data_IF_189817232482
#
_entry.id   IF_189817232482
#
_cell.length_a   1.000
_cell.length_b   1.000
_cell.length_c   1.000
_cell.angle_alpha   90.00
_cell.angle_beta   90.00
_cell.angle_gamma   90.00
#
_symmetry.space_group_name_H-M   'P 1'
#
loop_
_entity.id
_entity.type
_entity.pdbx_description
1 polymer ?
#
# COMPACT_ATOMS: atom_id res chain seq x y z
N UNK A 1 16.86 12.32 5.16
CA UNK A 1 15.26 12.25 5.39
C UNK A 1 14.43 13.13 4.85
N UNK A 2 13.93 13.18 4.28
CA UNK A 2 13.21 13.80 2.95
C UNK A 2 11.46 14.58 4.07
N UNK A 3 11.86 15.88 4.52
CA UNK A 3 11.28 16.11 5.22
C UNK A 3 10.14 16.89 4.44
N UNK A 4 8.90 17.10 3.78
CA UNK A 4 8.13 17.44 3.16
C UNK A 4 7.47 19.27 3.74
N UNK A 5 8.25 19.94 3.44
CA UNK A 5 8.71 21.45 4.11
C UNK A 5 7.17 22.05 3.52
N UNK A 6 6.02 22.01 4.12
CA UNK A 6 4.58 22.84 4.55
C UNK A 6 4.96 23.74 5.40
N UNK A 7 5.80 24.48 5.39
CA UNK A 7 6.26 26.06 5.72
C UNK A 7 5.15 27.15 5.70
N UNK A 8 3.93 26.72 6.42
CA UNK A 8 2.81 27.79 7.21
C UNK A 8 1.51 27.13 5.89
N UNK A 9 0.39 27.28 7.08
CA UNK A 9 -0.95 26.79 6.77
C UNK A 9 -1.66 28.09 6.74
N UNK A 10 -2.61 28.49 5.93
CA UNK A 10 -3.68 29.35 5.72
C UNK A 10 -4.77 28.97 6.85
N UNK A 11 -4.92 29.99 7.84
CA UNK A 11 -6.31 30.04 7.80
C UNK A 11 -7.19 31.04 8.00
N UNK A 12 -8.78 30.38 7.29
CA UNK A 12 -10.03 31.42 7.30
C UNK A 12 -10.91 31.75 8.23
N UNK A 13 -10.71 32.89 8.78
CA UNK A 13 -11.30 33.09 10.13
C UNK A 13 -12.65 32.98 9.84
N UNK A 14 -13.33 32.22 11.01
CA UNK A 14 -15.17 32.22 10.44
C UNK A 14 -16.05 33.71 11.13
N UNK A 15 -16.76 33.69 10.14
CA UNK A 15 -17.71 35.05 10.45
C UNK A 15 -17.92 34.96 11.54
N UNK A 16 -17.65 36.00 13.14
CA UNK A 16 -17.59 35.89 14.35
C UNK A 16 -16.42 36.30 14.90
N UNK A 17 -15.34 35.47 14.66
CA UNK A 17 -14.19 35.91 15.55
C UNK A 17 -13.34 37.20 14.60
N UNK A 18 -12.78 37.65 15.71
CA UNK A 18 -11.63 39.22 15.59
C UNK A 18 -10.42 38.51 15.75
N UNK A 19 -9.75 38.69 14.58
CA UNK A 19 -8.07 38.59 14.03
C UNK A 19 -7.16 38.76 15.78
N UNK A 20 -7.60 39.29 16.93
CA UNK A 20 -6.85 39.77 18.33
C UNK A 20 -7.51 38.95 19.00
N UNK A 21 -8.60 38.19 18.86
CA UNK A 21 -8.39 37.00 19.93
C UNK A 21 -7.84 35.83 19.63
N UNK A 22 -7.47 35.41 18.37
CA UNK A 22 -6.89 34.36 17.62
C UNK A 22 -5.27 34.57 18.02
N UNK A 23 -4.47 35.65 18.09
CA UNK A 23 -3.25 35.78 18.40
C UNK A 23 -2.71 35.38 19.83
N UNK A 24 -3.30 35.60 21.14
CA UNK A 24 -2.62 34.79 22.54
C UNK A 24 -2.46 33.67 22.21
N UNK A 25 -3.11 32.77 21.73
CA UNK A 25 -3.25 31.06 21.22
C UNK A 25 -1.88 31.03 20.35
N UNK A 26 -1.40 31.77 19.77
CA UNK A 26 0.03 30.91 19.04
C UNK A 26 1.39 32.32 18.82
N UNK A 27 1.04 33.22 19.75
CA UNK A 27 2.14 33.96 20.37
C UNK A 27 1.74 34.22 21.65
N UNK A 28 2.98 34.52 22.26
CA UNK A 28 2.36 34.98 24.10
C UNK A 28 3.13 36.99 24.45
N UNK A 29 3.14 36.91 22.94
CA UNK A 29 3.46 38.49 22.99
C UNK A 29 2.48 39.30 22.12
N UNK A 30 1.49 40.15 22.15
CA UNK A 30 0.89 41.23 21.67
C UNK A 30 1.24 41.83 20.25
N UNK A 31 2.66 41.78 20.12
CA UNK A 31 3.70 42.53 19.19
C UNK A 31 3.93 41.67 18.07
N UNK A 32 3.88 40.38 17.97
CA UNK A 32 4.99 39.40 16.91
C UNK A 32 3.60 38.90 16.03
N UNK A 33 2.60 38.70 16.28
CA UNK A 33 1.31 38.55 15.26
C UNK A 33 1.69 39.79 13.85
N UNK A 34 2.03 41.24 14.06
CA UNK A 34 1.72 41.63 12.99
C UNK A 34 2.91 41.92 12.03
N UNK A 35 3.91 41.55 12.41
CA UNK A 35 5.00 41.67 11.28
C UNK A 35 4.93 40.97 10.05
N UNK A 36 4.23 39.66 10.13
CA UNK A 36 4.38 39.07 8.75
C UNK A 36 3.04 39.30 8.21
N UNK A 37 1.80 40.05 8.40
CA UNK A 37 0.75 40.52 8.06
C UNK A 37 0.65 42.17 7.84
N UNK A 38 1.37 42.79 7.37
CA UNK A 38 1.36 44.31 7.67
C UNK A 38 0.19 44.87 6.86
N UNK A 39 -0.73 44.71 6.16
CA UNK A 39 -1.95 44.90 6.24
C UNK A 39 -3.63 44.54 6.65
N UNK A 40 -3.01 44.29 7.56
CA UNK A 40 -4.56 43.90 8.36
C UNK A 40 -4.77 44.85 9.18
N UNK A 41 -5.90 45.17 9.30
CA UNK A 41 -6.93 46.19 10.39
C UNK A 41 -6.62 45.77 11.70
N UNK A 42 -5.97 45.93 12.72
CA UNK A 42 -6.49 44.96 13.96
C UNK A 42 -7.79 45.00 14.62
N UNK A 43 -8.89 46.50 14.15
CA UNK A 43 -9.82 46.60 14.76
C UNK A 43 -10.76 46.51 13.52
N UNK A 44 -10.97 45.92 12.94
CA UNK A 44 -11.97 45.59 11.38
C UNK A 44 -11.60 43.97 10.59
N UNK A 45 -12.55 43.69 10.90
CA UNK A 45 -12.67 42.34 10.27
C UNK A 45 -13.23 42.09 8.90
N UNK A 46 -12.92 42.17 7.67
CA UNK A 46 -12.94 42.00 6.39
C UNK A 46 -12.99 40.53 5.98
N UNK A 47 -14.49 39.74 6.37
CA UNK A 47 -13.82 38.16 5.51
C UNK A 47 -13.56 38.21 4.37
N UNK A 48 -12.17 37.19 3.95
CA UNK A 48 -12.19 36.81 2.87
C UNK A 48 -10.61 36.84 2.39
N UNK A 49 -9.74 37.27 3.45
CA UNK A 49 -8.35 36.93 3.05
C UNK A 49 -7.69 36.08 3.92
N UNK A 50 -6.64 35.07 2.98
CA UNK A 50 -5.88 34.28 3.67
C UNK A 50 -4.89 34.92 4.83
N UNK A 51 -5.09 34.61 5.85
CA UNK A 51 -3.72 35.11 7.12
C UNK A 51 -2.53 33.75 7.42
N UNK A 52 -1.71 34.29 6.66
CA UNK A 52 -0.15 33.59 7.31
C UNK A 52 -0.21 33.75 9.00
N UNK A 53 -0.09 32.54 9.25
CA UNK A 53 0.17 32.25 11.38
C UNK A 53 1.80 32.14 11.13
N UNK A 54 2.67 32.38 12.05
CA UNK A 54 4.12 32.14 12.59
C UNK A 54 3.58 31.10 14.06
N UNK A 55 4.27 29.98 13.08
CA UNK A 55 4.33 28.94 14.55
C UNK A 55 5.81 29.16 15.22
N UNK A 56 5.88 29.05 16.59
CA UNK A 56 7.16 29.01 17.33
C UNK A 56 7.93 28.24 17.12
N UNK A 57 9.60 28.17 16.60
CA UNK A 57 10.08 27.41 15.78
C UNK A 57 10.63 26.45 16.93
N UNK A 58 10.47 25.98 18.30
CA UNK A 58 10.02 25.09 19.12
C UNK A 58 9.37 23.96 19.13
N UNK A 59 8.10 24.33 18.50
CA UNK A 59 6.82 23.50 18.34
C UNK A 59 7.49 23.20 17.24
N UNK A 60 7.72 23.58 16.06
CA UNK A 60 7.82 23.21 14.95
C UNK A 60 9.13 22.57 14.48
N UNK A 61 10.10 22.44 15.53
CA UNK A 61 10.76 21.20 15.87
C UNK A 61 10.46 20.34 16.67
N UNK A 62 9.91 20.23 16.97
CA UNK A 62 9.41 19.22 17.94
C UNK A 62 8.63 18.16 16.86
N UNK A 63 7.55 18.86 16.60
CA UNK A 63 6.46 18.07 15.34
C UNK A 63 7.34 17.58 14.39
N UNK A 64 8.39 18.47 13.46
CA UNK A 64 9.04 18.09 12.39
C UNK A 64 10.42 17.07 12.97
N UNK A 65 10.58 16.61 13.80
CA UNK A 65 11.21 15.16 13.93
C UNK A 65 10.22 13.90 14.02
N UNK A 66 8.91 14.30 14.41
CA UNK A 66 7.84 13.19 14.50
C UNK A 66 7.35 12.77 12.57
N UNK A 67 7.42 13.33 11.62
CA UNK A 67 7.19 13.27 10.30
C UNK A 67 8.13 12.93 9.34
N UNK A 68 9.18 13.07 9.61
CA UNK A 68 10.42 12.72 8.33
C UNK A 68 10.67 11.38 8.06
N UNK A 69 10.16 10.69 6.76
CA UNK A 69 10.60 9.51 6.32
C UNK A 69 12.13 9.44 5.63
N UNK A 70 12.47 8.60 5.94
CA UNK A 70 14.02 8.48 5.63
C UNK A 70 13.73 7.69 4.35
N UNK A 71 15.38 8.12 3.39
CA UNK A 71 15.58 8.11 1.82
C UNK A 71 14.94 5.90 1.76
N UNK A 72 15.68 5.56 2.67
CA UNK A 72 15.68 3.87 2.81
C UNK A 72 14.20 3.80 2.57
N UNK A 73 13.36 4.06 3.58
CA UNK A 73 11.87 3.91 3.94
C UNK A 73 11.05 4.13 2.80
N UNK A 74 11.29 5.47 1.87
CA UNK A 74 10.80 5.71 0.77
C UNK A 74 10.95 4.89 -0.39
N UNK A 75 12.20 4.05 -0.25
CA UNK A 75 12.88 3.17 -1.55
C UNK A 75 12.32 1.69 -1.16
N UNK A 76 12.22 1.25 0.33
CA UNK A 76 11.74 -0.02 0.34
C UNK A 76 10.00 -0.09 -0.12
N UNK A 77 9.73 1.41 0.58
CA UNK A 77 7.87 1.41 0.37
C UNK A 77 7.53 1.35 -1.25
N UNK A 78 8.27 2.00 -2.37
CA UNK A 78 8.29 2.12 -3.82
C UNK A 78 8.77 0.94 -4.24
N UNK A 79 9.60 0.40 -4.14
CA UNK A 79 10.10 -1.18 -4.34
C UNK A 79 9.18 -2.33 -4.52
N UNK A 80 8.49 -2.16 -3.00
CA UNK A 80 7.25 -3.27 -2.76
C UNK A 80 5.92 -3.46 -3.05
N UNK A 81 5.72 -1.42 -3.55
CA UNK A 81 4.70 -1.46 -4.56
C UNK A 81 4.64 -1.74 -5.91
N UNK A 82 5.95 -1.78 -6.64
CA UNK A 82 6.34 -2.30 -7.62
C UNK A 82 6.44 -3.87 -8.15
N UNK A 83 7.15 -4.23 -6.80
CA UNK A 83 6.95 -5.80 -6.97
C UNK A 83 4.90 -6.68 -6.71
N UNK A 84 4.60 -5.64 -6.05
CA UNK A 84 3.27 -6.38 -6.27
C UNK A 84 2.03 -5.50 -7.13
N UNK A 85 2.53 -4.91 -7.71
CA UNK A 85 2.05 -4.20 -9.19
C UNK A 85 2.64 -5.29 -10.45
N UNK A 86 3.52 -5.70 -10.25
CA UNK A 86 4.15 -6.64 -10.82
C UNK A 86 3.29 -7.52 -11.23
N UNK A 87 3.40 -8.59 -9.51
CA UNK A 87 2.91 -9.50 -9.20
C UNK A 87 0.82 -9.58 -9.55
N UNK A 88 0.37 -8.96 -9.77
CA UNK A 88 -1.29 -8.52 -10.19
C UNK A 88 -1.02 -8.45 -12.13
N UNK A 89 -0.19 -7.79 -12.32
CA UNK A 89 0.01 -7.57 -14.05
C UNK A 89 0.40 -8.80 -14.54
N UNK A 90 1.32 -9.70 -14.04
CA UNK A 90 1.85 -10.96 -14.29
C UNK A 90 0.78 -12.06 -13.92
N UNK A 91 0.23 -12.14 -12.86
CA UNK A 91 -1.25 -12.94 -12.98
C UNK A 91 -2.30 -12.55 -13.68
N UNK A 92 -2.55 -11.47 -14.31
CA UNK A 92 -3.17 -11.05 -15.47
C UNK A 92 -3.07 -11.41 -16.55
N UNK A 93 -1.71 -11.47 -16.54
CA UNK A 93 -1.15 -11.96 -18.32
C UNK A 93 -1.12 -13.26 -18.35
N UNK A 94 -1.17 -14.14 -17.40
CA UNK A 94 -1.14 -15.53 -16.82
C UNK A 94 -3.05 -15.75 -17.16
N UNK A 95 -3.01 -15.75 -16.53
CA UNK A 95 -5.05 -15.66 -16.39
C UNK A 95 -5.32 -15.35 -18.64
N UNK A 96 -5.01 -14.12 -18.86
CA UNK A 96 -5.51 -14.26 -20.40
C UNK A 96 -4.51 -15.65 -21.61
N UNK A 97 -3.24 -15.65 -21.01
CA UNK A 97 -2.50 -16.68 -21.84
C UNK A 97 -3.26 -17.59 -21.54
N UNK A 98 -3.75 -18.12 -20.11
CA UNK A 98 -4.19 -19.86 -20.24
C UNK A 98 -5.94 -19.88 -20.89
N UNK A 99 -6.20 -18.92 -20.98
CA UNK A 99 -7.64 -18.51 -21.01
C UNK A 99 -7.83 -18.87 -23.04
N UNK A 100 -7.17 -17.99 -23.44
CA UNK A 100 -6.89 -18.00 -24.41
C UNK A 100 -5.88 -18.88 -25.33
N UNK A 101 -5.21 -19.70 -24.90
CA UNK A 101 -4.55 -20.87 -25.35
C UNK A 101 -3.40 -20.55 -25.96
N UNK A 102 -2.23 -18.86 -25.35
CA UNK A 102 -1.36 -18.21 -26.27
C UNK A 102 0.02 -19.17 -25.91
N UNK A 103 0.34 -19.09 -27.01
CA UNK A 103 1.39 -20.07 -27.01
C UNK A 103 2.76 -19.83 -25.93
N UNK A 104 2.66 -18.25 -25.04
CA UNK A 104 3.33 -18.04 -24.36
C UNK A 104 2.85 -18.13 -22.85
N UNK A 105 2.49 -19.21 -23.09
CA UNK A 105 2.16 -19.34 -21.03
C UNK A 105 3.11 -19.91 -20.20
N UNK A 106 3.81 -20.51 -20.86
CA UNK A 106 5.20 -20.73 -20.12
C UNK A 106 6.33 -19.97 -19.76
N UNK A 107 6.44 -18.76 -20.70
CA UNK A 107 7.05 -18.25 -20.53
C UNK A 107 6.28 -16.90 -19.48
N UNK A 108 5.13 -16.74 -19.79
CA UNK A 108 4.39 -15.39 -18.33
C UNK A 108 4.02 -15.93 -17.45
N UNK A 109 3.96 -17.75 -17.24
CA UNK A 109 4.48 -17.95 -15.76
C UNK A 109 5.23 -18.35 -15.18
N UNK A 110 6.67 -18.06 -15.98
CA UNK A 110 7.91 -18.33 -15.34
C UNK A 110 8.03 -17.02 -15.51
N UNK A 111 7.79 -16.05 -15.62
CA UNK A 111 7.77 -14.47 -15.31
C UNK A 111 7.29 -14.06 -13.96
N UNK A 112 6.28 -14.91 -13.79
CA UNK A 112 5.32 -14.75 -12.46
C UNK A 112 6.06 -15.22 -11.38
N UNK A 113 6.62 -16.55 -11.61
CA UNK A 113 6.72 -17.00 -10.44
C UNK A 113 8.53 -16.43 -10.16
N UNK A 114 9.22 -16.03 -11.10
CA UNK A 114 10.45 -15.23 -10.93
C UNK A 114 10.23 -13.80 -9.73
N UNK A 115 8.56 -13.33 -10.29
CA UNK A 115 8.24 -12.41 -9.58
C UNK A 115 8.50 -12.50 -7.24
N UNK A 116 7.57 -14.01 -7.78
CA UNK A 116 7.97 -14.99 -6.34
C UNK A 116 9.32 -14.64 -5.45
N UNK A 117 10.18 -14.75 -6.27
CA UNK A 117 11.60 -15.20 -5.93
C UNK A 117 11.64 -13.31 -5.71
N UNK A 118 11.31 -12.55 -6.55
CA UNK A 118 11.92 -11.13 -5.99
C UNK A 118 11.03 -10.32 -5.24
N UNK A 119 10.13 -11.24 -4.79
CA UNK A 119 9.16 -10.75 -3.07
C UNK A 119 10.04 -11.66 -2.22
N UNK A 120 10.83 -12.12 -2.03
CA UNK A 120 11.57 -13.32 -1.13
C UNK A 120 12.78 -12.62 -0.82
N UNK A 121 13.44 -12.18 -2.21
CA UNK A 121 15.01 -11.07 -1.81
C UNK A 121 14.20 -9.96 -1.03
N UNK A 122 13.14 -9.43 -1.46
CA UNK A 122 13.13 -8.02 -0.73
C UNK A 122 12.78 -7.95 0.65
N UNK A 123 12.46 -8.97 1.05
CA UNK A 123 12.24 -8.84 2.42
C UNK A 123 13.75 -10.06 3.21
N UNK A 124 14.49 -10.21 2.27
CA UNK A 124 16.29 -11.35 2.86
C UNK A 124 16.66 -10.09 3.56
N UNK A 125 17.09 -9.03 3.36
CA UNK A 125 18.14 -8.08 4.45
C UNK A 125 17.62 -7.72 5.57
N UNK A 126 15.84 -7.72 5.90
CA UNK A 126 15.33 -7.65 7.07
C UNK A 126 15.48 -8.94 7.93
N UNK A 127 14.59 -9.53 7.11
CA UNK A 127 14.67 -11.43 7.83
C UNK A 127 15.87 -12.50 8.08
N UNK A 128 16.30 -12.15 6.95
CA UNK A 128 17.42 -13.48 6.55
C UNK A 128 16.94 -14.31 6.06
N UNK A 129 17.84 -15.25 5.21
CA UNK A 129 17.69 -15.77 4.28
C UNK A 129 16.28 -16.82 4.34
N UNK A 130 16.33 -17.46 5.68
CA UNK A 130 15.41 -18.53 5.82
C UNK A 130 14.01 -18.16 5.71
N UNK A 131 13.45 -17.00 6.20
CA UNK A 131 12.60 -16.12 6.19
C UNK A 131 12.38 -15.94 4.82
N UNK A 132 12.91 -15.22 3.76
CA UNK A 132 13.31 -14.52 2.31
C UNK A 132 12.98 -16.04 1.41
N UNK A 133 13.42 -16.97 2.02
CA UNK A 133 13.02 -18.34 0.98
C UNK A 133 11.74 -19.06 1.02
N UNK A 134 11.23 -19.17 2.40
CA UNK A 134 9.86 -19.21 3.13
C UNK A 134 9.15 -18.48 2.12
N UNK A 135 8.95 -17.14 2.41
CA UNK A 135 8.18 -16.35 2.14
C UNK A 135 8.14 -16.46 0.12
N UNK A 136 9.42 -16.96 -0.23
CA UNK A 136 9.17 -16.92 -1.85
C UNK A 136 8.47 -18.33 -2.34
N UNK A 137 8.76 -19.36 -1.26
CA UNK A 137 8.73 -20.84 -1.53
C UNK A 137 6.27 -20.69 -1.52
N UNK A 138 6.09 -19.76 -0.50
CA UNK A 138 4.78 -19.68 -0.25
C UNK A 138 4.40 -19.01 -0.88
N UNK A 139 4.81 -18.25 -1.63
CA UNK A 139 3.65 -16.89 -3.11
C UNK A 139 3.97 -17.84 -3.86
N UNK A 140 5.09 -18.30 -4.60
CA UNK A 140 5.03 -19.59 -5.63
C UNK A 140 4.12 -20.29 -5.12
N UNK A 141 3.80 -21.07 -4.49
CA UNK A 141 3.23 -22.02 -4.09
C UNK A 141 1.24 -21.49 -4.33
N UNK A 142 0.74 -20.18 -3.57
CA UNK A 142 -0.03 -18.73 -4.11
C UNK A 142 -0.06 -19.61 -5.64
N UNK A 143 0.90 -18.83 -6.31
CA UNK A 143 0.78 -18.47 -7.61
C UNK A 143 0.10 -19.94 -8.86
N UNK A 144 0.79 -20.90 -8.69
CA UNK A 144 0.83 -22.63 -8.98
C UNK A 144 -0.97 -22.67 -8.45
N UNK A 145 -1.37 -22.97 -7.14
CA UNK A 145 -2.64 -23.15 -6.99
C UNK A 145 -3.96 -22.30 -7.80
N UNK A 146 -3.71 -20.99 -7.87
CA UNK A 146 -4.37 -20.02 -9.13
C UNK A 146 -4.53 -20.45 -10.24
N UNK A 147 -3.27 -21.12 -10.25
CA UNK A 147 -3.11 -20.90 -12.13
C UNK A 147 -3.65 -22.68 -12.03
N UNK A 148 -3.94 -23.24 -11.51
CA UNK A 148 -4.42 -24.76 -11.23
C UNK A 148 -6.00 -24.65 -11.07
N UNK A 149 -6.16 -23.72 -10.66
CA UNK A 149 -8.08 -23.23 -10.65
C UNK A 149 -8.08 -22.59 -11.77
N UNK A 150 -7.35 -22.03 -12.23
CA UNK A 150 -8.04 -21.41 -13.70
C UNK A 150 -7.64 -22.21 -14.82
N UNK A 151 -6.64 -23.71 -14.61
CA UNK A 151 -6.84 -24.88 -15.83
C UNK A 151 -7.83 -25.79 -15.59
N UNK A 152 -8.11 -25.80 -14.43
CA UNK A 152 -9.11 -26.95 -14.33
C UNK A 152 -10.46 -26.32 -14.68
N UNK A 153 -10.73 -24.98 -14.32
CA UNK A 153 -12.04 -24.36 -14.07
C UNK A 153 -12.35 -24.38 -15.90
N UNK A 154 -11.02 -23.89 -16.84
CA UNK A 154 -11.37 -24.04 -18.43
C UNK A 154 -11.66 -25.72 -19.26
N UNK A 155 -10.83 -26.51 -17.64
CA UNK A 155 -11.05 -27.88 -18.47
C UNK A 155 -12.71 -28.43 -18.07
N UNK A 156 -13.66 -27.22 -17.58
CA UNK A 156 -14.69 -28.04 -16.96
C UNK A 156 -14.75 -28.81 -15.86
N UNK A 157 -13.34 -28.88 -15.29
CA UNK A 157 -13.21 -29.83 -13.74
C UNK A 157 -13.48 -29.16 -12.60
N UNK A 158 -15.14 -29.56 -12.36
CA UNK A 158 -15.39 -28.66 -11.27
C UNK A 158 -14.54 -29.30 -9.78
N UNK A 159 -13.92 -30.88 -9.93
CA UNK A 159 -13.65 -31.40 -8.83
C UNK A 159 -12.22 -30.52 -8.84
N UNK A 160 -11.34 -30.67 -9.77
CA UNK A 160 -10.22 -29.75 -9.65
C UNK A 160 -10.12 -28.71 -9.04
N UNK A 161 -11.24 -27.82 -9.54
CA UNK A 161 -11.33 -26.68 -9.58
C UNK A 161 -11.30 -26.33 -7.65
N UNK A 162 -12.29 -27.20 -7.36
CA UNK A 162 -12.94 -26.95 -5.70
C UNK A 162 -11.40 -27.49 -4.93
N UNK A 163 -10.60 -28.35 -5.57
CA UNK A 163 -9.21 -28.59 -4.86
C UNK A 163 -8.90 -27.89 -4.79
N UNK A 164 -8.27 -26.99 -6.22
CA UNK A 164 -7.51 -26.12 -6.24
C UNK A 164 -7.71 -24.88 -5.36
N UNK A 165 -8.84 -24.49 -5.66
CA UNK A 165 -9.02 -23.38 -4.79
C UNK A 165 -8.83 -24.03 -3.28
N UNK A 166 -9.46 -24.56 -2.30
CA UNK A 166 -9.45 -25.00 -0.91
C UNK A 166 -7.60 -24.81 -0.85
N UNK A 167 -6.78 -25.38 -1.95
CA UNK A 167 -5.25 -25.31 -1.58
C UNK A 167 -5.20 -23.79 -1.82
N UNK A 168 -5.48 -23.35 -2.28
CA UNK A 168 -5.45 -21.17 -2.58
C UNK A 168 -5.35 -20.41 -1.57
N UNK A 169 -6.70 -20.88 -0.85
CA UNK A 169 -7.25 -19.98 0.48
C UNK A 169 -6.20 -20.87 1.66
N UNK A 170 -6.31 -21.76 2.19
CA UNK A 170 -5.41 -22.32 2.66
C UNK A 170 -3.86 -22.17 2.55
N UNK A 171 -3.19 -21.81 1.35
CA UNK A 171 -2.18 -21.04 1.00
C UNK A 171 -1.82 -19.63 1.57
N UNK A 172 -3.35 -19.02 1.42
CA UNK A 172 -2.98 -17.61 2.23
C UNK A 172 -3.04 -17.75 3.90
N UNK A 173 -3.96 -18.58 4.48
CA UNK A 173 -3.64 -18.81 5.51
C UNK A 173 -1.96 -19.12 6.46
N UNK A 174 -1.46 -19.67 5.66
CA UNK A 174 -0.49 -20.32 5.62
C UNK A 174 0.67 -18.90 5.63
N UNK A 175 0.56 -17.95 4.63
CA UNK A 175 1.31 -16.11 4.18
C UNK A 175 0.70 -15.76 5.31
N UNK A 176 -0.37 -15.47 6.35
CA UNK A 176 -1.07 -15.12 7.20
C UNK A 176 0.23 -15.07 8.36
N UNK A 177 -0.12 -16.69 8.94
CA UNK A 177 1.20 -16.77 9.91
C UNK A 177 2.02 -16.34 9.49
N UNK A 178 2.64 -16.93 8.51
CA UNK A 178 4.15 -16.44 8.20
C UNK A 178 4.54 -14.93 8.51
N UNK A 179 3.62 -14.25 7.69
CA UNK A 179 3.94 -12.47 7.73
C UNK A 179 3.93 -12.11 9.16
N UNK A 180 2.87 -12.44 9.75
CA UNK A 180 2.41 -12.08 11.67
C UNK A 180 3.30 -13.00 12.29
N UNK A 181 4.11 -13.98 12.55
CA UNK A 181 5.15 -14.41 12.61
C UNK A 181 6.75 -13.38 12.69
N UNK A 182 6.68 -13.27 11.45
CA UNK A 182 8.21 -12.57 11.42
C UNK A 182 7.85 -10.95 12.06
N UNK A 183 7.02 -10.71 11.75
CA UNK A 183 6.56 -9.01 11.70
C UNK A 183 5.39 -9.36 13.16
N UNK A 184 5.88 -8.48 14.07
CA UNK A 184 4.39 -8.21 15.14
C UNK A 184 3.36 -6.38 14.94
N UNK A 185 3.79 -6.13 13.70
CA UNK A 185 3.06 -4.88 12.69
C UNK A 185 1.68 -5.28 12.18
N UNK A 186 2.03 -6.19 11.68
CA UNK A 186 1.14 -7.91 11.06
C UNK A 186 0.12 -8.52 11.34
N UNK A 187 -0.61 -8.31 12.27
CA UNK A 187 -1.48 -8.70 13.12
C UNK A 187 -2.15 -10.36 12.06
N UNK A 188 -2.54 -11.24 11.73
CA UNK A 188 -2.66 -12.59 11.21
C UNK A 188 -3.95 -12.16 10.48
N UNK A 189 -4.72 -12.59 11.69
CA UNK A 189 -6.64 -11.90 10.71
C UNK A 189 -6.33 -10.77 9.83
N UNK A 190 -5.74 -9.53 10.15
CA UNK A 190 -5.48 -8.53 8.98
C UNK A 190 -4.90 -8.83 7.77
N UNK A 191 -3.56 -9.62 8.26
CA UNK A 191 -3.19 -9.79 6.51
C UNK A 191 -4.12 -11.33 6.18
N UNK A 192 -4.52 -11.95 6.69
CA UNK A 192 -5.44 -13.00 6.48
C UNK A 192 -7.36 -12.20 5.38
N UNK A 193 -7.41 -11.25 6.25
CA UNK A 193 -8.96 -10.24 5.69
C UNK A 193 -8.24 -10.24 4.28
N UNK A 194 -7.49 -9.37 3.79
CA UNK A 194 -6.71 -8.77 3.20
C UNK A 194 -6.19 -9.56 1.97
N UNK A 195 -5.79 -10.79 2.31
CA UNK A 195 -5.82 -12.27 1.14
C UNK A 195 -6.63 -12.39 0.68
N UNK A 196 -7.89 -12.64 1.76
CA UNK A 196 -9.04 -13.35 0.95
C UNK A 196 -9.78 -12.07 0.25
N UNK A 197 -9.83 -10.63 0.46
CA UNK A 197 -9.74 -10.09 -0.64
C UNK A 197 -9.86 -9.91 -1.57
N UNK A 198 -7.92 -10.09 -2.03
CA UNK A 198 -6.73 -10.38 -2.89
C UNK A 198 -7.78 -11.28 -3.82
N UNK A 199 -7.70 -12.78 -3.39
CA UNK A 199 -8.36 -13.89 -3.63
C UNK A 199 -9.87 -13.72 -4.64
N UNK A 200 -10.45 -13.38 -3.47
CA UNK A 200 -12.07 -12.83 -4.43
C UNK A 200 -11.94 -11.96 -5.39
N UNK A 201 -11.18 -10.82 -5.75
CA UNK A 201 -11.30 -10.10 -6.80
C UNK A 201 -10.53 -11.16 -7.75
N UNK A 202 -9.49 -11.41 -7.59
CA UNK A 202 -8.49 -12.33 -8.31
C UNK A 202 -9.22 -13.45 -9.38
N UNK A 203 -10.19 -14.06 -8.26
CA UNK A 203 -11.11 -15.23 -8.91
C UNK A 203 -12.45 -14.64 -9.85
N UNK A 204 -13.02 -13.42 -9.35
CA UNK A 204 -14.06 -12.24 -10.26
C UNK A 204 -13.18 -12.03 -11.62
N UNK A 205 -11.92 -11.90 -11.98
CA UNK A 205 -10.69 -11.08 -12.94
C UNK A 205 -11.18 -12.53 -14.02
N UNK A 206 -10.81 -13.35 -13.24
CA UNK A 206 -10.61 -14.95 -14.02
C UNK A 206 -11.64 -15.58 -14.27
N UNK A 207 -12.75 -15.18 -13.34
CA UNK A 207 -14.25 -15.72 -13.95
C UNK A 207 -14.45 -15.15 -15.10
N UNK A 208 -14.58 -13.48 -14.99
CA UNK A 208 -15.25 -12.60 -15.91
C UNK A 208 -13.86 -12.70 -17.22
N UNK A 209 -12.55 -13.22 -17.53
CA UNK A 209 -11.87 -13.31 -18.61
C UNK A 209 -12.33 -14.65 -19.18
N UNK A 210 -12.80 -15.46 -18.47
CA UNK A 210 -13.28 -16.63 -18.92
C UNK A 210 -14.28 -16.81 -19.87
N UNK A 211 -15.69 -16.13 -19.13
CA UNK A 211 -16.47 -15.42 -20.00
C UNK A 211 -16.65 -14.51 -20.72
N UNK A 212 -15.75 -13.93 -21.02
CA UNK A 212 -15.31 -13.06 -22.47
C UNK A 212 -16.41 -11.66 -22.07
N UNK A 213 -16.14 -11.28 -20.37
CA UNK A 213 -16.72 -10.13 -19.75
C UNK A 213 -15.57 -8.74 -19.70
N UNK A 214 -15.25 -8.74 -20.94
CA UNK A 214 -13.75 -7.60 -20.58
C UNK A 214 -14.44 -6.32 -19.98
N UNK A 215 -15.31 -5.91 -20.23
CA UNK A 215 -15.62 -4.39 -19.48
C UNK A 215 -15.11 -4.92 -17.99
N UNK A 216 -16.16 -5.86 -17.33
CA UNK A 216 -16.29 -6.06 -15.83
C UNK A 216 -14.62 -6.65 -15.44
N UNK A 217 -14.03 -7.21 -16.25
CA UNK A 217 -12.65 -7.53 -16.04
C UNK A 217 -11.98 -6.38 -15.74
N UNK A 218 -11.75 -5.55 -16.67
CA UNK A 218 -11.17 -4.28 -16.74
C UNK A 218 -11.29 -3.72 -15.18
N UNK A 219 -12.89 -3.07 -15.04
CA UNK A 219 -13.69 -2.70 -13.76
C UNK A 219 -13.01 -3.85 -12.48
N UNK A 220 -12.76 -4.96 -12.53
CA UNK A 220 -11.98 -5.82 -11.88
C UNK A 220 -10.72 -5.88 -11.56
N UNK A 221 -9.65 -5.55 -12.28
CA UNK A 221 -8.53 -5.06 -12.49
C UNK A 221 -8.10 -3.90 -11.75
N UNK A 222 -8.43 -2.86 -11.99
CA UNK A 222 -8.91 -1.32 -11.60
C UNK A 222 -8.88 -1.83 -9.73
N UNK A 223 -9.96 -1.97 -9.33
CA UNK A 223 -9.94 -2.83 -7.77
C UNK A 223 -8.55 -3.78 -7.41
N UNK A 224 -8.26 -4.37 -8.26
CA UNK A 224 -6.83 -5.49 -8.06
C UNK A 224 -6.11 -4.75 -7.70
N UNK A 225 -5.76 -4.04 -8.67
CA UNK A 225 -4.31 -2.82 -8.71
C UNK A 225 -4.38 -1.80 -7.20
N UNK A 226 -5.49 -1.30 -6.94
CA UNK A 226 -5.64 -1.19 -5.49
C UNK A 226 -5.47 -1.84 -4.44
N UNK A 227 -6.16 -2.60 -4.52
CA UNK A 227 -5.84 -3.70 -3.51
C UNK A 227 -4.72 -4.00 -3.44
N UNK A 228 -3.52 -4.43 -3.99
CA UNK A 228 -2.34 -4.68 -4.31
C UNK A 228 -1.14 -3.56 -4.13
N UNK A 229 -1.66 -2.34 -3.96
CA UNK A 229 -1.03 -1.23 -3.28
C UNK A 229 -1.50 -0.90 -1.64
N UNK A 230 -2.46 -1.64 -1.31
CA UNK A 230 -2.63 -1.49 0.27
C UNK A 230 -2.44 -2.57 0.36
N UNK A 231 -1.99 -3.61 -0.13
CA UNK A 231 -1.13 -4.44 0.45
C UNK A 231 0.09 -4.68 0.39
N UNK A 232 0.90 -3.84 -0.23
CA UNK A 232 2.23 -3.47 -0.18
C UNK A 232 2.66 -2.21 0.80
N UNK A 233 1.69 -1.31 0.88
CA UNK A 233 1.58 -0.46 1.85
C UNK A 233 1.85 -0.87 3.00
N UNK A 234 0.67 -1.95 3.43
CA UNK A 234 0.32 -2.93 4.77
C UNK A 234 1.41 -3.15 5.08
N UNK A 235 2.21 -3.82 4.51
CA UNK A 235 3.66 -4.96 4.55
C UNK A 235 4.86 -3.96 4.62
N UNK A 236 5.03 -2.98 3.85
CA UNK A 236 6.61 -2.62 4.16
C UNK A 236 6.39 -1.13 4.92
N UNK A 237 5.12 -0.67 5.38
CA UNK A 237 4.78 0.30 6.61
C UNK A 237 5.00 -0.55 7.65
N UNK A 238 4.84 -1.88 7.86
CA UNK A 238 5.06 -2.98 8.95
C UNK A 238 6.46 -3.26 9.29
N UNK A 239 7.35 -3.27 7.98
CA UNK A 239 8.93 -3.84 7.86
C UNK A 239 9.71 -2.49 8.40
N UNK A 240 9.12 -0.68 8.69
CA UNK A 240 9.87 -0.04 8.76
C UNK A 240 9.45 0.55 10.37
N UNK A 241 8.27 0.44 10.42
CA UNK A 241 8.18 0.33 11.84
C UNK A 241 8.95 -0.71 13.06
N UNK A 242 9.07 -2.10 12.05
CA UNK A 242 9.60 -3.19 12.94
C UNK A 242 11.44 -2.60 13.12
N UNK A 243 11.95 -2.07 12.43
CA UNK A 243 13.31 -1.95 11.90
C UNK A 243 13.71 -0.44 12.31
N UNK A 244 13.10 0.43 13.47
CA UNK A 244 13.43 1.61 13.10
C UNK A 244 14.68 2.23 13.02
N UNK A 245 16.33 1.63 13.38
CA UNK A 245 17.57 2.00 13.27
C UNK A 245 17.65 1.89 11.73
N UNK A 246 17.08 0.95 10.99
CA UNK A 246 17.28 1.43 9.63
C UNK A 246 16.52 2.21 8.90
N UNK A 247 15.55 2.67 9.36
CA UNK A 247 14.24 3.44 8.47
C UNK A 247 13.90 5.23 9.57
N UNK A 248 14.95 4.97 10.69
CA UNK A 248 13.92 6.44 11.21
C UNK A 248 15.21 7.23 11.08
#
# INVERSE_FOLDING_TARGET
>A
MNCYSNGGFSYIVPSGDHYRLLAPHYHPTAGGAFVPNPRVNPYYSSVGPHYSMPVAQSVFQRTRQNQCISQAAVDLMRDNRSLWEEHVAWTRMAIISLTFKLPDVEYVIARLLQNATHMGEMIRPLYGDAAADRYATLIKEHLLFAADLVKATLAGDQQAAMMAEQKWYANADEIAVFLSRINRYLPEEKVRDMFYQHLDLTKQEAINMINMNYQKDIEIYDAIEEQAREMADMISEAMVKLYPDIFG
#
